data_IF_055144112462
#
_entry.id   IF_055144112462
#
_cell.length_a   1.000
_cell.length_b   1.000
_cell.length_c   1.000
_cell.angle_alpha   90.00
_cell.angle_beta   90.00
_cell.angle_gamma   90.00
#
_symmetry.space_group_name_H-M   'P 1'
#
loop_
_entity.id
_entity.type
_entity.pdbx_description
1 polymer ?
#
# COMPACT_ATOMS: atom_id res chain seq x y z
N UNK A 1 -4.55 -6.05 10.47
CA UNK A 1 -4.48 -6.64 9.24
C UNK A 1 -4.41 -7.01 7.48
N UNK A 2 -5.88 -6.15 7.36
CA UNK A 2 -6.51 -6.63 6.28
C UNK A 2 -5.74 -6.60 4.92
N UNK A 3 -4.71 -5.52 5.25
CA UNK A 3 -3.88 -5.19 3.91
C UNK A 3 -2.66 -6.34 3.60
N UNK A 4 -2.93 -7.56 4.29
CA UNK A 4 -2.05 -8.40 4.01
C UNK A 4 -2.67 -9.77 3.98
N UNK A 5 -3.88 -9.93 3.54
CA UNK A 5 -4.66 -10.98 3.18
C UNK A 5 -4.24 -11.87 1.76
N UNK A 6 -3.69 -12.77 2.38
CA UNK A 6 -2.84 -13.70 0.92
C UNK A 6 -3.62 -13.72 -0.45
N UNK A 7 -4.99 -13.85 -0.35
CA UNK A 7 -5.67 -13.51 -1.89
C UNK A 7 -5.98 -12.39 -2.74
N UNK A 8 -5.37 -11.55 -1.84
CA UNK A 8 -5.59 -10.10 -2.14
C UNK A 8 -4.15 -9.45 -2.69
N UNK A 9 -3.65 -8.80 -3.80
CA UNK A 9 -2.83 -8.24 -4.39
C UNK A 9 -3.65 -7.73 -5.22
N UNK A 10 -3.71 -6.39 -5.08
CA UNK A 10 -4.36 -5.63 -5.24
C UNK A 10 -3.47 -4.94 -6.99
N UNK A 11 -2.08 -4.79 -6.45
CA UNK A 11 -1.38 -4.20 -7.74
C UNK A 11 0.02 -5.46 -7.97
N UNK A 12 0.45 -5.79 -9.54
CA UNK A 12 1.65 -6.12 -9.62
C UNK A 12 2.91 -5.85 -8.61
N UNK A 13 2.76 -4.66 -7.61
CA UNK A 13 3.55 -4.23 -7.23
C UNK A 13 3.70 -5.25 -5.88
N UNK A 14 2.28 -5.36 -5.16
CA UNK A 14 2.00 -6.14 -3.91
C UNK A 14 2.24 -7.54 -4.04
N UNK A 15 1.96 -8.22 -5.60
CA UNK A 15 2.78 -10.01 -6.12
C UNK A 15 4.02 -9.42 -5.95
N UNK A 16 4.74 -9.19 -6.41
CA UNK A 16 6.04 -8.81 -6.67
C UNK A 16 6.38 -8.61 -5.37
N UNK A 17 6.59 -8.07 -3.99
CA UNK A 17 6.52 -8.07 -2.76
C UNK A 17 6.70 -9.36 -2.05
N UNK A 18 5.19 -9.86 -2.44
CA UNK A 18 5.13 -11.49 -1.45
C UNK A 18 6.02 -12.08 -2.00
N UNK A 19 6.25 -12.46 -3.30
CA UNK A 19 7.06 -13.49 -4.05
C UNK A 19 8.42 -13.19 -3.44
N UNK A 20 8.86 -11.82 -3.62
CA UNK A 20 10.72 -12.28 -3.76
C UNK A 20 10.46 -11.78 -1.63
N UNK A 21 9.29 -11.35 -0.70
CA UNK A 21 9.56 -11.93 0.38
C UNK A 21 9.72 -13.11 1.06
N UNK A 22 9.20 -14.40 0.68
CA UNK A 22 9.03 -15.43 0.61
C UNK A 22 9.71 -16.18 -0.27
N UNK A 23 10.82 -15.84 -1.05
CA UNK A 23 11.81 -16.08 -1.84
C UNK A 23 12.89 -15.85 -0.61
N UNK A 24 13.26 -14.55 -0.04
CA UNK A 24 14.05 -14.65 0.89
C UNK A 24 13.97 -14.68 2.13
N UNK A 25 12.77 -14.74 2.75
CA UNK A 25 12.84 -15.58 3.87
C UNK A 25 12.28 -16.65 4.34
N UNK A 26 11.60 -17.41 3.57
CA UNK A 26 11.10 -18.90 3.61
C UNK A 26 9.55 -19.06 4.02
N UNK A 27 9.44 -18.20 4.28
CA UNK A 27 7.57 -17.98 5.12
C UNK A 27 6.97 -16.74 4.06
N UNK A 28 5.64 -16.52 4.19
CA UNK A 28 4.81 -15.55 3.90
C UNK A 28 4.81 -14.29 5.17
N UNK A 29 4.41 -13.18 4.36
CA UNK A 29 4.82 -12.24 5.36
C UNK A 29 3.60 -11.85 6.13
N UNK A 30 3.75 -11.98 7.72
CA UNK A 30 2.35 -11.86 8.75
C UNK A 30 1.89 -10.43 8.74
N UNK A 31 3.04 -9.29 9.13
CA UNK A 31 2.86 -7.98 9.59
C UNK A 31 2.33 -6.92 8.04
N UNK A 32 1.46 -6.30 8.86
CA UNK A 32 1.46 -4.84 7.45
C UNK A 32 2.48 -3.95 7.61
N UNK A 33 3.20 -3.74 8.63
CA UNK A 33 4.44 -2.90 8.73
C UNK A 33 5.29 -2.89 7.80
N UNK A 34 5.99 -4.29 7.39
CA UNK A 34 6.79 -4.96 6.67
C UNK A 34 6.65 -4.27 5.13
N UNK A 35 5.31 -4.45 4.88
CA UNK A 35 4.68 -3.76 3.38
C UNK A 35 4.91 -2.14 3.42
N UNK A 36 4.19 -1.83 4.28
CA UNK A 36 4.46 -0.15 4.66
C UNK A 36 5.77 0.36 4.19
N UNK A 37 6.48 -0.30 5.12
CA UNK A 37 8.22 -0.41 4.95
C UNK A 37 8.82 -0.26 3.81
N UNK A 38 8.83 -0.92 2.72
CA UNK A 38 8.73 -1.24 1.73
C UNK A 38 8.46 -0.23 0.25
N UNK A 39 6.92 0.13 0.78
CA UNK A 39 6.64 1.60 -0.17
C UNK A 39 7.18 2.41 0.12
N UNK A 40 7.54 2.80 1.48
CA UNK A 40 8.06 3.74 1.79
C UNK A 40 9.39 3.84 1.15
N UNK A 41 10.31 2.93 0.95
CA UNK A 41 11.68 2.71 0.42
C UNK A 41 11.27 3.30 -1.00
N UNK A 42 10.21 2.01 -1.62
CA UNK A 42 10.01 2.37 -2.98
C UNK A 42 9.80 4.13 -3.89
N UNK A 43 9.04 4.96 -2.81
CA UNK A 43 8.82 5.86 -3.08
C UNK A 43 10.26 7.12 -2.61
N UNK A 44 10.55 6.45 -1.58
CA UNK A 44 11.73 7.69 -1.83
C UNK A 44 13.07 7.14 -2.65
N UNK A 45 13.22 6.10 -3.07
CA UNK A 45 14.19 5.69 -4.01
C UNK A 45 13.36 6.26 -5.36
N UNK A 46 12.23 6.54 -6.14
CA UNK A 46 11.86 6.96 -7.12
C UNK A 46 11.82 8.61 -6.63
N UNK A 47 11.54 9.01 -6.31
CA UNK A 47 11.66 10.44 -5.48
C UNK A 47 13.21 11.40 -5.88
N UNK A 48 14.19 10.45 -5.21
CA UNK A 48 15.96 10.34 -5.04
C UNK A 48 16.38 10.38 -6.79
N UNK A 49 15.68 9.17 -7.24
CA UNK A 49 16.17 9.02 -8.07
C UNK A 49 15.74 10.13 -9.56
N UNK A 50 14.70 10.72 -9.31
CA UNK A 50 13.91 11.99 -10.60
C UNK A 50 14.56 13.00 -10.64
N UNK A 51 14.36 13.02 -8.26
CA UNK A 51 15.41 14.49 -8.21
C UNK A 51 16.68 14.85 -8.98
N UNK A 52 17.47 13.44 -9.08
CA UNK A 52 18.92 13.62 -8.83
C UNK A 52 19.84 14.23 -7.88
N UNK A 53 19.30 14.60 -6.61
CA UNK A 53 19.31 15.24 -5.70
C UNK A 53 18.72 14.95 -4.35
N UNK A 54 19.75 14.96 -3.00
CA UNK A 54 19.09 14.43 -1.78
C UNK A 54 18.62 15.82 -1.03
N UNK A 55 18.80 17.21 -1.83
CA UNK A 55 18.73 18.48 -0.90
C UNK A 55 17.37 18.79 -1.00
N UNK A 56 16.66 18.87 0.21
CA UNK A 56 15.38 18.98 0.58
C UNK A 56 14.17 19.81 -0.35
N UNK A 57 14.47 20.92 -1.02
CA UNK A 57 13.54 21.38 -1.95
C UNK A 57 13.19 20.70 -3.33
N UNK A 58 14.48 20.01 -3.37
CA UNK A 58 14.65 19.49 -4.71
C UNK A 58 13.52 17.91 -4.60
N UNK A 59 13.92 17.45 -3.39
CA UNK A 59 12.94 16.19 -2.97
C UNK A 59 11.45 16.61 -2.63
N UNK A 60 11.31 17.53 -1.98
CA UNK A 60 9.74 18.15 -1.80
C UNK A 60 9.36 17.46 -3.28
N UNK A 61 9.77 19.06 -4.30
CA UNK A 61 9.17 18.51 -6.00
C UNK A 61 9.31 17.68 -6.53
N UNK A 62 10.36 16.53 -6.23
CA UNK A 62 10.24 15.24 -7.11
C UNK A 62 8.93 14.58 -5.92
N UNK A 63 8.60 14.31 -4.66
CA UNK A 63 7.49 14.03 -3.96
C UNK A 63 6.01 14.76 -4.14
N UNK A 64 6.24 15.52 -4.40
CA UNK A 64 4.97 16.44 -4.87
C UNK A 64 4.05 15.76 -6.25
N UNK A 65 5.40 15.40 -7.14
CA UNK A 65 4.82 15.03 -8.54
C UNK A 65 5.00 13.30 -8.88
N UNK A 66 5.05 13.03 -7.63
CA UNK A 66 5.03 11.26 -7.65
C UNK A 66 3.69 10.51 -7.64
N UNK A 67 3.63 10.15 -9.07
CA UNK A 67 2.62 9.06 -9.72
C UNK A 67 3.31 7.44 -9.12
N UNK A 68 3.56 7.12 -8.63
CA UNK A 68 3.80 5.68 -8.59
C UNK A 68 2.78 4.44 -7.70
N UNK A 69 3.11 3.43 -8.41
CA UNK A 69 2.90 2.51 -8.22
C UNK A 69 3.28 1.64 -7.04
N UNK A 70 2.35 1.68 -5.99
CA UNK A 70 3.31 0.45 -4.97
C UNK A 70 2.77 -0.68 -4.02
N UNK A 71 2.89 -1.57 -3.09
CA UNK A 71 1.84 -2.89 -3.14
C UNK A 71 0.32 -2.01 -2.57
N UNK A 72 0.26 -1.01 -2.30
CA UNK A 72 -1.33 -0.75 -2.00
C UNK A 72 -2.12 -0.28 -2.87
N UNK A 73 -1.66 0.06 -3.96
CA UNK A 73 -2.28 1.46 -5.21
C UNK A 73 -1.21 2.14 -6.03
N UNK A 74 -1.57 3.10 -6.43
CA UNK A 74 -1.10 4.30 -6.88
C UNK A 74 -0.81 5.77 -6.18
N UNK A 75 0.63 5.74 -5.33
CA UNK A 75 1.07 7.08 -4.84
C UNK A 75 0.52 8.53 -5.50
N UNK A 76 -0.35 9.36 -5.19
CA UNK A 76 -0.50 10.43 -5.32
C UNK A 76 -0.44 11.58 -4.14
N UNK A 77 0.35 12.47 -3.75
CA UNK A 77 0.20 13.70 -2.15
C UNK A 77 -0.77 14.57 -2.72
N UNK A 78 -1.41 14.32 -1.74
CA UNK A 78 -2.81 16.16 -1.85
C UNK A 78 -1.63 17.10 -2.00
N UNK A 79 -1.63 17.95 -2.41
CA UNK A 79 -0.91 19.46 -2.86
C UNK A 79 -2.14 20.68 -2.32
N UNK A 80 -3.38 20.32 -1.67
CA UNK A 80 -4.02 21.81 -1.17
C UNK A 80 -3.24 21.26 0.23
N UNK A 81 -2.94 22.94 0.46
CA UNK A 81 -2.44 23.53 1.33
C UNK A 81 -3.11 23.98 2.16
N UNK A 82 -3.03 23.70 3.70
CA UNK A 82 -4.59 23.80 4.85
C UNK A 82 -5.17 23.37 5.13
N UNK A 83 -5.16 21.86 4.42
CA UNK A 83 -6.38 20.93 4.23
C UNK A 83 -5.76 19.30 4.65
N UNK A 84 -6.37 18.74 5.23
CA UNK A 84 -5.68 17.60 5.82
C UNK A 84 -5.31 16.73 4.69
N UNK A 85 -5.03 16.92 3.58
CA UNK A 85 -4.72 16.14 2.51
C UNK A 85 -3.48 16.51 1.87
N UNK A 86 -2.85 17.80 2.34
CA UNK A 86 -1.61 17.94 2.08
C UNK A 86 -0.18 17.04 2.56
N UNK A 87 0.71 17.13 1.37
CA UNK A 87 1.19 15.59 1.61
C UNK A 87 0.82 14.32 2.38
N UNK A 88 -0.42 14.52 2.14
CA UNK A 88 -1.10 12.97 2.54
C UNK A 88 -1.46 12.01 0.98
N UNK A 89 -1.36 10.70 1.27
CA UNK A 89 -1.82 10.13 0.09
C UNK A 89 -2.69 9.05 0.92
N UNK A 90 -3.81 8.83 0.63
CA UNK A 90 -5.08 7.59 1.21
C UNK A 90 -5.19 6.35 0.69
N UNK A 91 -4.18 5.46 0.33
CA UNK A 91 -4.71 4.17 0.23
C UNK A 91 -5.92 4.07 -0.07
N UNK A 92 -6.32 2.82 -0.88
CA UNK A 92 -7.78 2.13 -1.16
C UNK A 92 -7.82 1.22 0.68
N UNK A 93 -8.73 1.33 1.26
CA UNK A 93 -8.87 0.85 2.43
C UNK A 93 -9.49 -0.61 2.33
N UNK A 94 -9.48 -1.87 2.93
CA UNK A 94 -9.65 -2.80 2.38
C UNK A 94 -10.71 -3.11 4.33
N UNK A 95 -12.05 -3.10 3.66
CA UNK A 95 -12.80 -3.47 4.86
C UNK A 95 -13.21 -5.50 4.86
N UNK A 96 -12.63 -6.14 6.28
CA UNK A 96 -12.35 -6.91 6.95
C UNK A 96 -13.05 -7.08 7.86
N UNK A 97 -14.09 -8.53 7.57
CA UNK A 97 -14.93 -8.83 8.33
C UNK A 97 -14.07 -10.28 8.76
N UNK A 98 -14.36 -10.63 10.14
CA UNK A 98 -14.26 -11.88 10.48
C UNK A 98 -15.45 -12.63 10.33
N UNK A 99 -15.41 -14.02 9.76
CA UNK A 99 -16.44 -14.79 9.63
C UNK A 99 -15.91 -16.39 9.88
N UNK A 100 -16.93 -16.78 11.25
CA UNK A 100 -16.21 -18.37 11.03
C UNK A 100 -14.80 -18.70 11.46
N UNK A 101 -14.37 -17.36 12.40
CA UNK A 101 -12.78 -17.19 12.61
C UNK A 101 -11.83 -16.90 11.45
N UNK A 102 -12.09 -16.84 10.53
CA UNK A 102 -11.62 -16.41 8.96
C UNK A 102 -11.74 -14.72 8.74
N UNK A 103 -10.43 -14.12 8.02
CA UNK A 103 -10.53 -13.23 7.71
C UNK A 103 -11.37 -12.80 6.20
N UNK A 104 -12.70 -12.30 5.70
CA UNK A 104 -13.05 -12.09 4.77
C UNK A 104 -13.05 -10.71 4.45
N UNK A 105 -12.40 -10.53 3.24
CA UNK A 105 -12.15 -8.80 2.49
C UNK A 105 -13.86 -9.00 2.20
N UNK A 106 -14.57 -7.72 2.44
CA UNK A 106 -15.80 -7.52 1.88
C UNK A 106 -15.85 -6.40 0.98
N UNK A 107 -14.53 -5.27 1.12
CA UNK A 107 -14.78 -4.00 0.21
C UNK A 107 -13.53 -4.09 -0.07
N UNK A 108 -12.98 -3.39 -1.23
CA UNK A 108 -13.74 -3.21 -2.13
C UNK A 108 -13.95 -4.38 -3.11
N UNK A 109 -14.99 -4.06 -4.49
CA UNK A 109 -15.63 -5.26 -4.56
C UNK A 109 -14.46 -6.54 -5.67
N UNK A 110 -13.78 -5.66 -6.19
CA UNK A 110 -12.72 -6.33 -6.84
C UNK A 110 -11.16 -6.84 -6.27
N UNK A 111 -11.43 -6.68 -4.66
CA UNK A 111 -11.15 -7.57 -3.54
C UNK A 111 -11.56 -8.58 -2.86
N UNK A 112 -12.70 -8.73 -3.27
CA UNK A 112 -13.99 -9.05 -2.28
C UNK A 112 -13.31 -10.72 -1.78
N UNK A 113 -13.31 -11.24 -1.15
CA UNK A 113 -13.11 -12.72 -0.78
C UNK A 113 -14.46 -13.57 -0.20
N UNK A 114 -15.35 -12.33 0.04
CA UNK A 114 -16.43 -13.08 0.15
C UNK A 114 -17.69 -12.12 0.50
N UNK A 115 -18.93 -12.22 0.82
CA UNK A 115 -19.88 -10.98 0.77
C UNK A 115 -20.15 -10.41 2.37
N UNK A 116 -20.62 -9.14 2.58
CA UNK A 116 -20.66 -8.42 3.98
C UNK A 116 -22.03 -9.67 4.51
N UNK A 117 -21.87 -10.28 5.60
CA UNK A 117 -22.73 -11.27 6.64
C UNK A 117 -23.41 -10.58 8.21
N UNK A 118 -24.62 -10.62 7.75
CA UNK A 118 -24.69 -10.35 9.57
C UNK A 118 -24.26 -11.42 10.18
N UNK A 119 -24.16 -11.07 11.48
CA UNK A 119 -23.54 -12.24 12.25
C UNK A 119 -24.81 -12.71 12.76
N UNK A 120 -25.22 -13.91 13.04
CA UNK A 120 -26.13 -14.47 14.17
C UNK A 120 -26.16 -14.20 15.60
#
# INVERSE_FOLDING_TARGET
MSSMHEAVHLTPTSRKFWEDYKKKFGKDPTDYKTRSIYNVILIAADAINRAKSTKNDALVEALEKTELEVTTGVVKFGLNQGSYEYHQWMPPMLVVQWQNKKQVVVYPKEAATGVLSRGK
#
